data_IF_326789006603
#
_entry.id   IF_326789006603
#
_cell.length_a   1.000
_cell.length_b   1.000
_cell.length_c   1.000
_cell.angle_alpha   90.00
_cell.angle_beta   90.00
_cell.angle_gamma   90.00
#
_symmetry.space_group_name_H-M   'P 1'
#
loop_
_entity.id
_entity.type
_entity.pdbx_description
1 polymer ?
#
# COMPACT_ATOMS: atom_id res chain seq x y z
N UNK A 1 2.81 -43.64 -14.56
CA UNK A 1 2.30 -43.22 -13.08
C UNK A 1 2.34 -41.55 -13.98
N UNK A 2 0.89 -40.61 -13.47
CA UNK A 2 0.96 -39.80 -14.69
C UNK A 2 1.03 -38.82 -13.25
N UNK A 3 1.84 -37.60 -14.04
CA UNK A 3 2.63 -36.69 -13.19
C UNK A 3 1.69 -35.83 -12.90
N UNK A 4 0.51 -35.26 -11.55
CA UNK A 4 0.01 -34.26 -11.90
C UNK A 4 0.84 -32.90 -11.56
N UNK A 5 1.10 -32.25 -12.29
CA UNK A 5 2.08 -31.12 -11.52
C UNK A 5 0.88 -30.22 -11.20
N UNK A 6 0.89 -29.73 -10.01
CA UNK A 6 0.05 -28.65 -9.67
C UNK A 6 0.88 -27.41 -9.84
N UNK A 7 0.05 -27.05 -10.21
CA UNK A 7 0.19 -25.37 -10.97
C UNK A 7 -0.31 -24.70 -9.77
N UNK A 8 0.39 -24.04 -9.22
CA UNK A 8 0.05 -22.86 -7.56
C UNK A 8 -0.58 -22.19 -8.80
N UNK A 9 -1.69 -22.13 -8.90
CA UNK A 9 -2.71 -20.52 -9.08
C UNK A 9 -2.82 -19.71 -8.05
N UNK A 10 -1.44 -18.74 -8.63
CA UNK A 10 -1.35 -17.87 -8.33
C UNK A 10 -2.52 -16.80 -8.38
N UNK A 11 -2.84 -16.28 -6.43
CA UNK A 11 -4.16 -15.17 -7.17
C UNK A 11 -3.74 -13.96 -7.50
N UNK A 12 -4.16 -13.71 -8.80
CA UNK A 12 -3.60 -12.07 -9.34
C UNK A 12 -4.92 -11.45 -9.46
N UNK A 13 -4.55 -10.20 -9.89
CA UNK A 13 -5.58 -9.62 -10.84
C UNK A 13 -6.00 -9.27 -11.82
N UNK A 14 -7.01 -9.66 -13.03
CA UNK A 14 -6.94 -9.35 -14.42
C UNK A 14 -7.13 -8.29 -14.75
N UNK A 15 -6.63 -7.67 -15.22
CA UNK A 15 -6.97 -6.53 -16.01
C UNK A 15 -6.79 -6.77 -17.88
N UNK A 16 -7.44 -6.20 -18.23
CA UNK A 16 -6.88 -6.14 -20.02
C UNK A 16 -6.95 -4.81 -20.58
N UNK A 17 -6.95 -4.41 -22.00
CA UNK A 17 -7.48 -3.62 -22.42
C UNK A 17 -8.60 -2.59 -22.62
N UNK A 18 -8.39 -1.09 -21.81
CA UNK A 18 -9.98 -0.62 -21.63
C UNK A 18 -10.84 -1.11 -20.80
N UNK A 19 -10.08 -2.01 -19.47
CA UNK A 19 -11.39 -2.05 -18.73
C UNK A 19 -10.53 -1.40 -17.36
N UNK A 20 -11.11 -1.79 -16.63
CA UNK A 20 -10.69 -0.97 -15.07
C UNK A 20 -11.23 -1.68 -14.31
N UNK A 21 -10.17 -1.68 -13.09
CA UNK A 21 -9.94 -2.53 -11.90
C UNK A 21 -9.80 -1.58 -10.85
N UNK A 22 -10.47 -1.79 -9.94
CA UNK A 22 -10.76 -0.65 -8.59
C UNK A 22 -10.92 -2.08 -7.03
N UNK A 23 -9.80 -1.18 -6.43
CA UNK A 23 -9.76 -1.73 -4.72
C UNK A 23 -10.27 -0.71 -3.61
N UNK A 24 -10.83 -0.77 -2.99
CA UNK A 24 -11.50 0.19 -1.38
C UNK A 24 -10.89 -0.63 -0.47
N UNK A 25 -10.70 -1.88 -0.44
CA UNK A 25 -10.21 -2.49 0.82
C UNK A 25 -11.27 -2.31 2.12
N UNK A 26 -12.32 -2.03 1.64
CA UNK A 26 -13.55 -2.55 2.91
C UNK A 26 -14.07 -3.83 2.89
N UNK A 27 -13.39 -4.44 2.18
CA UNK A 27 -13.46 -6.34 2.36
C UNK A 27 -12.38 -6.65 3.50
N UNK A 28 -11.58 -5.77 3.86
CA UNK A 28 -10.93 -6.11 5.01
C UNK A 28 -11.69 -6.17 6.10
N UNK A 29 -12.81 -5.66 6.42
CA UNK A 29 -13.58 -6.00 7.70
C UNK A 29 -12.82 -5.01 9.20
N UNK A 30 -12.87 -5.85 10.22
CA UNK A 30 -12.75 -5.00 11.46
C UNK A 30 -11.81 -5.69 12.61
N UNK A 31 -10.62 -6.96 11.83
CA UNK A 31 -9.92 -7.83 12.19
C UNK A 31 -8.34 -6.87 12.18
N UNK A 32 -7.62 -7.03 13.38
CA UNK A 32 -5.94 -6.61 13.29
C UNK A 32 -5.16 -7.46 11.85
N UNK A 33 -5.74 -8.76 11.85
CA UNK A 33 -5.09 -9.57 11.37
C UNK A 33 -6.06 -9.90 9.81
N UNK A 34 -6.54 -9.36 9.02
CA UNK A 34 -6.97 -8.78 8.10
C UNK A 34 -6.87 -9.93 6.70
N UNK A 35 -7.31 -10.61 6.14
CA UNK A 35 -6.58 -11.22 5.19
C UNK A 35 -6.85 -9.86 3.88
N UNK A 36 -5.94 -9.80 3.01
CA UNK A 36 -5.68 -9.05 2.11
C UNK A 36 -6.42 -9.50 0.58
N UNK A 37 -7.34 -8.64 -0.06
CA UNK A 37 -7.88 -9.25 -1.62
C UNK A 37 -6.91 -10.08 -2.34
N UNK A 38 -7.39 -10.75 -2.81
CA UNK A 38 -6.76 -11.24 -4.21
C UNK A 38 -5.93 -10.74 -4.86
N UNK A 39 -4.69 -11.21 -5.27
CA UNK A 39 -3.30 -10.59 -5.92
C UNK A 39 -3.01 -9.45 -5.14
N UNK A 40 -3.24 -9.23 -3.89
CA UNK A 40 -2.70 -8.09 -3.00
C UNK A 40 -2.06 -8.95 -1.80
N UNK A 41 -0.74 -8.08 -1.48
CA UNK A 41 0.14 -8.90 -0.46
C UNK A 41 0.48 -7.08 0.59
N UNK A 42 1.64 -7.76 1.14
CA UNK A 42 1.86 -6.54 2.03
C UNK A 42 3.11 -6.94 2.92
N UNK A 43 4.57 -6.12 3.41
CA UNK A 43 5.56 -6.20 3.63
C UNK A 43 5.75 -5.44 4.72
N UNK A 44 6.74 -5.58 5.32
CA UNK A 44 7.30 -4.25 5.97
C UNK A 44 9.07 -4.92 6.46
N UNK A 45 9.88 -4.12 6.55
CA UNK A 45 11.30 -4.16 6.68
C UNK A 45 11.59 -2.84 7.51
N UNK A 46 13.25 -3.03 7.91
CA UNK A 46 13.94 -2.63 8.92
C UNK A 46 15.47 -1.08 8.00
N UNK A 47 14.74 -0.97 6.45
CA UNK A 47 15.29 -0.14 5.77
C UNK A 47 14.27 0.74 5.49
N UNK A 48 14.36 2.17 5.50
CA UNK A 48 14.27 3.03 4.90
C UNK A 48 13.92 3.12 2.87
N UNK A 49 12.63 3.63 2.82
CA UNK A 49 12.38 3.57 1.41
C UNK A 49 12.84 2.45 0.46
N UNK A 50 12.91 1.19 0.88
CA UNK A 50 13.04 -0.21 0.35
C UNK A 50 11.55 -0.59 0.15
N UNK A 51 11.71 -1.45 -1.01
CA UNK A 51 11.05 -2.41 -1.60
C UNK A 51 11.25 -3.80 -1.16
N UNK A 52 10.43 -4.52 -1.33
CA UNK A 52 11.09 -5.85 -0.56
C UNK A 52 10.45 -6.85 -2.51
N UNK A 53 10.14 -7.86 -2.20
CA UNK A 53 9.69 -8.73 -3.00
C UNK A 53 8.16 -9.25 -3.23
N UNK A 54 7.33 -9.00 -4.08
CA UNK A 54 5.87 -9.58 -3.79
C UNK A 54 6.04 -11.26 -3.85
N UNK A 55 7.22 -12.25 -4.07
CA UNK A 55 6.85 -13.57 -4.04
C UNK A 55 7.15 -13.34 -2.23
N UNK A 56 7.66 -12.72 -1.51
CA UNK A 56 8.29 -12.88 -0.42
C UNK A 56 6.97 -12.22 0.51
N UNK A 57 6.93 -11.21 0.10
CA UNK A 57 5.56 -10.79 0.71
C UNK A 57 4.30 -11.09 1.49
N UNK A 58 3.38 -11.01 2.89
CA UNK A 58 2.34 -11.80 3.36
C UNK A 58 1.14 -11.16 2.75
N UNK A 59 -0.04 -12.20 2.81
CA UNK A 59 -1.11 -11.75 2.81
C UNK A 59 -2.14 -11.15 3.88
N UNK A 60 -1.48 -10.94 5.15
CA UNK A 60 -2.67 -10.19 6.07
C UNK A 60 -1.84 -9.08 6.78
N UNK A 61 -2.74 -8.14 7.49
CA UNK A 61 -2.17 -7.03 7.97
C UNK A 61 -1.96 -7.67 9.52
N UNK A 62 -0.83 -6.65 10.40
CA UNK A 62 -1.17 -6.96 12.21
C UNK A 62 -1.78 -6.89 13.09
N UNK A 63 -1.89 -5.12 12.07
CA UNK A 63 -3.02 -4.21 13.47
C UNK A 63 -3.64 -3.98 13.05
N UNK A 64 -4.56 -3.12 13.64
CA UNK A 64 -6.27 -2.64 13.85
C UNK A 64 -5.66 -1.02 14.02
N UNK A 65 -6.16 0.09 13.67
CA UNK A 65 -6.36 1.11 13.78
C UNK A 65 -7.49 1.80 13.56
N UNK A 66 -8.42 3.42 13.87
CA UNK A 66 -8.76 4.02 13.65
C UNK A 66 -8.75 5.23 14.16
N UNK A 67 -9.82 6.08 13.96
CA UNK A 67 -10.00 7.29 15.36
C UNK A 67 -8.86 7.34 16.48
N UNK A 68 -8.98 8.35 17.31
CA UNK A 68 -7.79 8.10 18.60
C UNK A 68 -7.08 7.55 18.81
N UNK A 69 -6.36 6.92 17.25
CA UNK A 69 -4.78 6.85 17.14
C UNK A 69 -3.65 6.78 18.38
N UNK A 70 -3.29 6.28 19.25
CA UNK A 70 -2.36 6.24 20.16
C UNK A 70 -1.00 6.93 19.78
N UNK A 71 -0.88 8.10 20.50
CA UNK A 71 0.72 8.47 20.60
C UNK A 71 2.13 7.43 20.62
N UNK A 72 1.96 6.64 21.38
CA UNK A 72 2.29 5.51 21.49
C UNK A 72 2.18 4.54 20.92
N UNK A 73 1.40 3.76 19.82
CA UNK A 73 1.02 2.91 18.75
C UNK A 73 2.07 2.50 18.36
N UNK A 74 2.17 1.09 18.30
CA UNK A 74 2.76 0.21 18.11
C UNK A 74 3.40 0.13 16.25
N UNK A 75 4.56 -0.01 15.67
CA UNK A 75 4.90 0.02 14.22
C UNK A 75 4.12 -1.77 13.61
N UNK A 76 4.04 -1.32 12.58
CA UNK A 76 3.68 -2.37 11.51
C UNK A 76 2.79 -2.12 10.68
N UNK A 77 1.84 -3.37 10.15
CA UNK A 77 1.16 -3.11 9.28
C UNK A 77 -0.11 -3.06 9.64
N UNK A 78 -0.79 -2.09 9.05
CA UNK A 78 -2.10 -1.62 9.72
C UNK A 78 -3.12 -2.05 8.41
N UNK A 79 -4.22 -2.25 9.19
CA UNK A 79 -6.09 -2.39 8.61
C UNK A 79 -6.43 -1.26 9.29
N UNK A 80 -6.77 0.12 8.84
CA UNK A 80 -7.05 1.69 9.29
C UNK A 80 -8.59 1.43 8.63
N UNK A 81 -9.19 2.24 9.87
CA UNK A 81 -10.20 2.50 9.78
C UNK A 81 -10.86 3.92 9.47
N UNK A 82 -11.56 4.08 8.95
CA UNK A 82 -12.12 5.98 8.75
C UNK A 82 -13.34 5.90 9.62
N UNK A 83 -12.51 6.15 11.23
CA UNK A 83 -13.75 6.21 11.80
C UNK A 83 -13.27 5.02 13.53
N UNK A 84 -14.03 4.50 13.89
CA UNK A 84 -13.93 3.73 15.41
C UNK A 84 -13.15 2.38 14.69
N UNK A 85 -11.48 2.58 15.03
CA UNK A 85 -11.42 0.51 15.08
C UNK A 85 -11.96 -0.49 14.06
N UNK A 86 -12.98 -0.84 15.63
CA UNK A 86 -13.47 -1.97 15.55
C UNK A 86 -15.12 -2.15 14.39
N UNK A 87 -15.51 -1.13 14.18
CA UNK A 87 -16.70 -0.73 13.91
C UNK A 87 -16.84 -0.05 12.12
N UNK A 88 -15.45 0.78 11.91
CA UNK A 88 -15.72 1.28 10.71
C UNK A 88 -15.87 0.39 9.47
N UNK A 89 -16.66 0.22 7.98
CA UNK A 89 -16.61 -0.08 7.45
C UNK A 89 -15.34 0.24 6.18
N UNK A 90 -15.10 1.56 6.20
CA UNK A 90 -14.71 2.26 4.67
C UNK A 90 -13.02 2.15 5.87
N UNK A 91 -12.19 1.28 4.74
CA UNK A 91 -10.32 0.74 5.65
C UNK A 91 -9.72 1.36 4.26
N UNK A 92 -8.20 1.08 4.72
CA UNK A 92 -7.40 1.73 3.94
C UNK A 92 -6.08 0.85 4.54
N UNK A 93 -4.91 0.87 4.05
CA UNK A 93 -3.89 -0.43 4.37
C UNK A 93 -2.74 0.16 4.23
N UNK A 94 -1.93 -0.10 5.32
CA UNK A 94 -0.45 0.85 5.20
C UNK A 94 -0.43 0.50 6.48
N UNK A 95 0.59 1.47 7.20
CA UNK A 95 1.43 1.14 8.22
C UNK A 95 2.06 2.66 9.26
N UNK A 96 2.51 2.25 10.02
CA UNK A 96 4.13 2.90 10.90
C UNK A 96 5.00 2.39 11.21
N UNK A 97 6.00 3.70 11.30
CA UNK A 97 7.77 3.02 11.30
C UNK A 97 7.45 3.28 13.22
N UNK A 98 8.58 2.77 13.39
CA UNK A 98 9.29 2.77 14.93
C UNK A 98 10.90 3.67 14.86
N UNK A 99 11.75 3.90 15.79
CA UNK A 99 13.07 4.28 15.28
C UNK A 99 13.72 3.03 15.34
N UNK A 100 13.24 1.68 15.36
CA UNK A 100 14.26 0.58 14.84
C UNK A 100 13.51 -0.47 14.15
N UNK A 101 12.19 0.11 14.15
CA UNK A 101 11.44 -1.24 12.80
C UNK A 101 10.55 -0.73 11.84
N UNK A 102 10.50 -1.35 10.91
CA UNK A 102 9.09 -1.35 10.02
C UNK A 102 9.07 0.52 9.46
N UNK A 103 10.66 0.09 8.75
CA UNK A 103 10.60 1.96 8.71
C UNK A 103 10.55 1.60 7.13
N UNK A 104 9.65 0.61 6.47
CA UNK A 104 9.39 0.55 5.06
C UNK A 104 8.15 -0.41 5.52
N UNK A 105 6.91 -0.04 4.68
CA UNK A 105 5.91 -0.98 4.98
C UNK A 105 5.34 -1.10 3.18
N UNK A 106 5.46 -1.62 2.45
CA UNK A 106 4.68 -1.98 0.97
C UNK A 106 3.75 -2.60 0.79
N UNK A 107 2.65 -2.10 0.08
CA UNK A 107 1.44 -3.04 -0.33
C UNK A 107 1.88 -3.01 -1.77
N UNK A 108 1.26 -4.44 -2.27
CA UNK A 108 2.02 -4.79 -3.40
C UNK A 108 0.08 -5.27 -4.24
N UNK A 109 0.12 -5.12 -5.58
CA UNK A 109 -0.53 -5.51 -6.23
C UNK A 109 0.12 -6.23 -7.57
N UNK A 110 -0.40 -7.34 -7.92
CA UNK A 110 0.06 -8.27 -9.09
C UNK A 110 -1.27 -8.12 -10.57
N UNK A 111 -0.52 -7.58 -11.19
CA UNK A 111 -1.77 -7.27 -12.25
C UNK A 111 -1.37 -8.31 -13.27
N UNK A 112 -2.61 -9.34 -14.04
CA UNK A 112 -2.10 -9.78 -14.94
C UNK A 112 -3.15 -9.75 -16.40
N UNK A 113 -2.22 -9.52 -17.61
CA UNK A 113 -2.94 -9.30 -18.73
C UNK A 113 -3.76 -10.60 -19.26
N UNK A 114 -4.99 -10.37 -18.99
CA UNK A 114 -5.90 -11.92 -18.88
C UNK A 114 -6.58 -11.80 -20.56
N UNK A 115 -6.64 -10.60 -21.28
CA UNK A 115 -6.48 -9.81 -22.30
C UNK A 115 -5.84 -10.23 -23.39
N UNK A 116 -6.34 -10.11 -24.72
CA UNK A 116 -5.82 -10.47 -26.42
C UNK A 116 -5.03 -9.78 -26.95
N UNK A 117 -4.85 -8.66 -26.07
CA UNK A 117 -3.93 -6.94 -26.94
C UNK A 117 -3.48 -6.42 -25.59
N UNK A 118 -1.83 -6.20 -26.11
CA UNK A 118 -1.24 -5.38 -25.22
C UNK A 118 -1.62 -4.42 -24.76
N UNK A 119 -1.49 -3.72 -23.55
CA UNK A 119 -1.87 -2.80 -22.59
C UNK A 119 -0.59 -2.08 -22.96
N UNK A 120 -0.68 -0.56 -23.22
CA UNK A 120 0.35 0.11 -23.72
C UNK A 120 0.59 1.20 -22.17
N UNK A 121 -0.33 1.74 -21.80
CA UNK A 121 -0.45 2.59 -20.99
C UNK A 121 -1.42 2.16 -19.40
N UNK A 122 -1.41 2.40 -18.16
CA UNK A 122 -2.36 2.44 -17.05
C UNK A 122 -2.41 4.02 -16.50
N UNK A 123 -4.03 4.50 -16.73
CA UNK A 123 -4.41 5.19 -15.81
C UNK A 123 -4.82 4.89 -14.45
N UNK A 124 -4.01 5.49 -13.77
CA UNK A 124 -3.74 5.22 -11.64
C UNK A 124 -4.50 6.23 -11.63
N UNK A 125 -5.23 5.57 -10.41
CA UNK A 125 -5.81 6.92 -8.90
C UNK A 125 -5.41 5.92 -8.27
N UNK A 126 -5.29 6.99 -6.86
CA UNK A 126 -5.57 6.60 -5.40
C UNK A 126 -5.17 6.97 -4.51
N UNK A 127 -6.07 7.06 -3.11
CA UNK A 127 -6.22 7.67 -1.89
C UNK A 127 -4.37 7.31 -1.08
N UNK A 128 -4.36 8.58 -0.05
CA UNK A 128 -3.35 8.25 0.78
C UNK A 128 -3.87 8.90 1.94
N UNK A 129 -4.32 8.34 3.12
CA UNK A 129 -4.55 8.92 3.73
C UNK A 129 -3.76 9.29 5.34
N UNK A 130 -4.18 9.92 6.14
CA UNK A 130 -3.07 10.12 7.22
C UNK A 130 -3.79 9.59 8.80
N UNK A 131 -3.41 8.56 9.29
CA UNK A 131 -4.41 8.45 10.67
C UNK A 131 -3.69 8.95 11.94
N UNK A 132 -2.39 9.33 11.87
CA UNK A 132 -2.07 9.57 13.20
C UNK A 132 -0.81 10.83 12.60
N UNK A 133 -0.77 11.93 13.11
CA UNK A 133 0.66 12.72 13.23
C UNK A 133 1.45 12.12 13.36
N UNK A 134 2.53 13.42 13.18
CA UNK A 134 4.15 12.64 13.21
C UNK A 134 5.02 14.00 13.40
N UNK A 135 5.86 13.78 14.57
CA UNK A 135 6.75 14.72 14.73
C UNK A 135 8.16 14.97 13.82
N UNK A 136 8.15 13.65 13.16
CA UNK A 136 9.54 13.69 12.30
C UNK A 136 9.50 14.89 11.31
N UNK A 137 10.82 15.21 11.40
CA UNK A 137 11.07 16.43 10.59
C UNK A 137 11.00 16.27 9.24
N UNK A 138 11.33 14.94 8.89
CA UNK A 138 11.07 14.53 7.24
C UNK A 138 10.11 14.22 6.83
N UNK A 139 9.02 14.31 8.05
CA UNK A 139 8.03 13.38 7.32
C UNK A 139 7.73 12.47 6.72
N UNK A 140 6.44 11.67 6.32
CA UNK A 140 6.39 10.26 5.57
C UNK A 140 6.07 10.26 4.29
N UNK A 141 6.55 9.38 3.47
CA UNK A 141 5.67 9.81 2.07
C UNK A 141 5.23 7.88 1.82
N UNK A 142 3.82 8.13 0.80
CA UNK A 142 3.91 7.02 0.14
C UNK A 142 4.22 7.25 -1.12
N UNK A 143 4.87 6.34 -1.73
CA UNK A 143 5.77 6.73 -3.03
C UNK A 143 5.35 4.88 -3.75
N UNK A 144 4.76 5.24 -4.84
CA UNK A 144 4.42 4.13 -5.48
C UNK A 144 5.34 3.84 -7.13
N UNK A 145 5.99 2.13 -6.58
CA UNK A 145 6.91 1.56 -7.86
C UNK A 145 5.83 0.31 -8.60
N UNK A 146 6.87 0.17 -9.77
CA UNK A 146 6.37 -0.83 -10.93
C UNK A 146 7.59 -2.11 -11.26
N UNK A 147 7.07 -2.67 -11.47
CA UNK A 147 8.21 -4.08 -11.35
C UNK A 147 7.34 -5.00 -13.08
N UNK A 148 8.28 -5.45 -13.52
CA UNK A 148 7.91 -6.60 -14.19
C UNK A 148 8.39 -7.87 -13.95
N UNK A 149 9.35 -7.94 -12.97
CA UNK A 149 9.68 -9.47 -11.72
C UNK A 149 8.66 -9.57 -10.87
N UNK A 150 8.55 -8.57 -10.03
CA UNK A 150 7.97 -8.70 -8.58
C UNK A 150 9.23 -8.32 -7.44
N UNK A 151 10.34 -8.29 -8.10
CA UNK A 151 11.87 -8.26 -7.37
C UNK A 151 12.86 -7.02 -7.96
N UNK A 152 12.53 -6.26 -8.70
CA UNK A 152 13.36 -5.14 -9.20
C UNK A 152 12.83 -4.19 -9.47
N UNK A 153 12.59 -3.13 -8.75
CA UNK A 153 11.86 -1.95 -8.92
C UNK A 153 11.84 -0.46 -9.38
N UNK A 154 11.37 0.08 -10.17
CA UNK A 154 11.39 0.66 -10.78
C UNK A 154 10.28 2.44 -10.00
N UNK A 155 10.78 3.45 -9.36
CA UNK A 155 9.83 4.48 -8.70
C UNK A 155 8.81 4.97 -9.92
N UNK A 156 7.75 4.99 -10.02
CA UNK A 156 6.76 5.50 -10.91
C UNK A 156 6.98 7.13 -10.91
N UNK A 157 7.63 8.13 -10.65
CA UNK A 157 7.80 9.05 -10.35
C UNK A 157 7.07 10.06 -9.51
N UNK A 158 7.22 11.42 -9.39
CA UNK A 158 6.67 12.08 -8.28
C UNK A 158 4.91 12.36 -8.61
N UNK A 159 4.60 12.34 -10.04
CA UNK A 159 3.43 12.08 -10.64
C UNK A 159 2.43 11.03 -9.38
N UNK A 160 3.14 9.93 -8.67
CA UNK A 160 2.82 8.60 -7.81
C UNK A 160 3.34 8.97 -6.65
N UNK A 161 3.49 10.08 -5.75
CA UNK A 161 4.20 10.09 -5.12
C UNK A 161 3.11 11.26 -3.99
N UNK A 162 3.04 11.17 -2.62
CA UNK A 162 2.42 11.83 -1.66
C UNK A 162 3.26 11.82 -0.62
N UNK A 163 3.47 13.31 -0.28
CA UNK A 163 4.37 13.49 1.16
C UNK A 163 3.50 14.49 2.04
N UNK A 164 3.29 13.69 3.27
CA UNK A 164 3.25 14.67 4.28
C UNK A 164 4.72 15.38 5.43
N UNK A 165 4.60 16.62 5.18
CA UNK A 165 5.59 17.42 6.19
C UNK A 165 4.96 16.76 7.93
N UNK A 166 5.99 17.34 8.55
CA UNK A 166 5.95 16.83 9.97
C UNK A 166 4.61 17.87 10.45
N UNK A 167 4.20 17.07 11.45
CA UNK A 167 3.00 17.73 12.46
C UNK A 167 3.51 17.86 13.82
N UNK A 168 2.82 19.00 14.10
CA UNK A 168 3.33 19.66 15.90
C UNK A 168 3.08 18.69 16.92
N UNK A 169 2.58 17.60 16.84
CA UNK A 169 2.29 16.18 17.72
C UNK A 169 2.59 14.49 16.88
N UNK A 170 2.22 14.06 17.91
CA UNK A 170 1.58 12.37 17.88
C UNK A 170 0.92 11.80 17.65
N UNK A 171 -0.49 12.68 18.10
CA UNK A 171 -1.75 12.50 18.65
C UNK A 171 -2.78 11.53 16.85
N UNK A 172 -3.54 10.78 17.29
CA UNK A 172 -4.36 9.89 16.69
C UNK A 172 -5.67 11.24 15.80
N UNK A 173 -6.12 11.40 15.37
CA UNK A 173 -7.52 12.22 15.30
C UNK A 173 -8.56 11.70 15.64
N UNK A 174 -9.66 12.56 16.47
CA UNK A 174 -10.64 11.89 16.64
C UNK A 174 -11.79 11.95 15.62
N UNK A 175 -11.53 12.27 14.31
CA UNK A 175 -12.27 11.74 13.70
C UNK A 175 -11.15 11.61 12.07
N UNK A 176 -10.57 10.20 11.73
CA UNK A 176 -9.88 9.43 10.88
C UNK A 176 -10.73 8.99 9.55
N UNK A 177 -10.07 9.32 8.49
CA UNK A 177 -8.45 9.87 8.29
C UNK A 177 -8.54 11.18 8.91
N UNK A 178 -7.28 11.81 9.16
CA UNK A 178 -7.42 13.26 9.37
C UNK A 178 -7.41 14.05 8.54
N UNK A 179 -6.35 13.39 7.48
CA UNK A 179 -6.04 14.16 5.76
C UNK A 179 -6.01 12.54 4.81
N UNK A 180 -6.26 13.67 4.06
CA UNK A 180 -6.42 12.69 2.86
C UNK A 180 -5.76 13.53 1.12
N UNK A 181 -5.06 12.94 0.72
CA UNK A 181 -4.67 13.36 -0.52
C UNK A 181 -4.20 12.26 -1.82
N UNK A 182 -5.53 12.58 -2.58
CA UNK A 182 -5.39 12.22 -3.60
C UNK A 182 -4.14 11.97 -4.81
N UNK A 183 -4.19 10.97 -5.71
CA UNK A 183 -4.03 10.70 -6.94
C UNK A 183 -4.68 10.30 -7.92
N UNK A 184 -4.76 11.11 -9.06
CA UNK A 184 -6.40 10.78 -10.12
C UNK A 184 -5.83 11.07 -11.23
N UNK A 185 -5.88 10.13 -11.87
CA UNK A 185 -6.13 9.58 -13.13
C UNK A 185 -4.46 10.42 -14.11
N UNK A 186 -3.43 9.84 -13.15
CA UNK A 186 -2.48 9.75 -13.77
C UNK A 186 -1.50 8.43 -14.60
N UNK A 187 -0.95 8.73 -15.66
CA UNK A 187 -0.76 8.19 -16.43
C UNK A 187 0.42 7.48 -16.54
N UNK A 188 0.93 5.94 -16.32
CA UNK A 188 2.00 4.79 -16.34
C UNK A 188 2.19 4.75 -17.22
N UNK A 189 3.17 5.14 -17.97
CA UNK A 189 3.37 4.75 -19.67
C UNK A 189 4.34 3.45 -19.33
N UNK A 190 3.86 2.67 -18.99
CA UNK A 190 4.08 0.78 -18.97
C UNK A 190 3.66 -0.08 -19.59
N UNK A 191 4.03 -0.79 -20.63
CA UNK A 191 3.48 -1.94 -21.67
C UNK A 191 3.65 -3.11 -20.79
N UNK A 192 2.22 -4.00 -21.19
CA UNK A 192 1.60 -4.86 -20.84
C UNK A 192 1.56 -6.13 -21.51
N UNK A 193 2.16 -6.73 -22.13
CA UNK A 193 1.50 -7.27 -23.07
C UNK A 193 0.82 -8.56 -22.73
N UNK A 194 -0.15 -9.28 -23.66
CA UNK A 194 -1.13 -10.52 -23.26
C UNK A 194 -0.28 -11.62 -22.54
N UNK A 195 -1.36 -12.17 -21.41
CA UNK A 195 -0.66 -13.30 -20.39
C UNK A 195 0.29 -13.18 -19.86
N UNK A 196 0.91 -11.69 -19.93
CA UNK A 196 2.00 -11.42 -18.75
C UNK A 196 1.66 -10.44 -17.58
N UNK A 197 2.24 -10.30 -16.28
CA UNK A 197 2.00 -9.83 -15.40
C UNK A 197 3.23 -8.27 -15.19
N UNK A 198 2.51 -7.25 -14.05
CA UNK A 198 2.71 -6.37 -13.47
C UNK A 198 2.43 -6.14 -12.49
N UNK A 199 3.69 -5.70 -11.72
CA UNK A 199 3.53 -5.68 -10.15
C UNK A 199 3.36 -4.04 -9.87
N UNK A 200 2.86 -4.09 -9.29
CA UNK A 200 3.06 -2.24 -8.25
C UNK A 200 3.10 -2.46 -6.72
N UNK A 201 3.86 -1.43 -6.14
CA UNK A 201 3.77 -1.43 -5.41
C UNK A 201 3.68 0.17 -4.32
N UNK A 202 3.46 -0.13 -3.27
CA UNK A 202 3.01 1.54 -2.69
C UNK A 202 4.24 1.25 -1.34
N UNK A 203 4.77 2.14 -1.49
CA UNK A 203 6.14 2.28 -0.46
C UNK A 203 5.82 3.36 0.96
N UNK A 204 5.50 2.58 1.94
CA UNK A 204 5.32 3.51 3.29
C UNK A 204 6.96 4.37 3.42
N UNK A 205 7.42 4.72 3.94
CA UNK A 205 8.41 5.03 4.73
C UNK A 205 8.47 6.95 4.99
N UNK A 206 9.66 7.02 5.97
CA UNK A 206 10.54 8.64 5.72
C UNK A 206 10.85 9.38 4.54
N UNK A 207 10.52 10.16 4.60
CA UNK A 207 10.45 11.20 3.47
C UNK A 207 12.14 11.39 2.60
N UNK A 208 13.25 11.76 3.72
CA UNK A 208 14.21 11.68 3.87
C UNK A 208 15.19 10.87 4.96
N UNK A 209 16.80 11.16 4.48
CA UNK A 209 17.37 10.98 5.79
C UNK A 209 17.04 9.28 6.50
N UNK A 210 17.33 8.22 7.69
CA UNK A 210 17.63 7.48 8.16
C UNK A 210 16.58 7.31 9.19
N UNK A 211 16.20 8.76 9.62
CA UNK A 211 15.62 9.04 11.46
C UNK A 211 13.98 8.58 11.07
N UNK A 212 13.13 6.99 11.55
CA UNK A 212 11.98 6.56 11.78
C UNK A 212 11.11 7.01 12.41
N UNK A 213 11.45 7.36 13.73
CA UNK A 213 10.86 7.96 15.32
C UNK A 213 9.73 8.78 15.16
N UNK A 214 8.35 8.79 15.73
CA UNK A 214 7.57 9.77 15.68
C UNK A 214 7.04 10.00 14.42
N UNK A 215 6.66 8.59 13.69
CA UNK A 215 6.54 8.73 12.46
C UNK A 215 4.81 8.86 12.00
N UNK A 216 4.21 9.52 11.17
CA UNK A 216 3.17 9.81 10.52
C UNK A 216 2.72 8.09 10.46
N UNK A 217 1.23 7.58 10.46
CA UNK A 217 0.55 6.77 10.21
C UNK A 217 -0.03 6.97 8.97
N UNK A 218 0.29 6.28 7.55
CA UNK A 218 -0.34 6.05 6.97
C UNK A 218 -0.77 5.32 5.56
N UNK A 219 -1.86 5.00 5.21
CA UNK A 219 -2.49 4.33 4.11
C UNK A 219 -3.39 4.40 2.72
N UNK A 220 -3.07 3.47 1.88
CA UNK A 220 -3.68 3.93 1.14
C UNK A 220 -4.88 3.02 1.09
N UNK A 221 -5.94 3.70 -0.06
CA UNK A 221 -7.30 3.34 -0.31
C UNK A 221 -7.81 3.89 -2.02
N UNK A 222 -9.00 3.35 -2.09
CA UNK A 222 -9.48 3.62 -3.36
C UNK A 222 -8.82 3.82 -4.73
N UNK A 223 -7.72 2.71 -4.96
CA UNK A 223 -6.69 2.50 -5.97
C UNK A 223 -8.20 2.05 -7.33
N UNK A 224 -7.27 2.65 -8.38
CA UNK A 224 -8.51 2.46 -9.45
C UNK A 224 -7.04 2.51 -10.35
#
# INVERSE_FOLDING_TARGET
GMLFTATSLFSQVNISAGSTVTQNFDGLGTSATATLPTGWKVDKNNSVRSVGTYSGAGTATELIAGNNMSSSAQNGIYNFGAGVATSATDRAIGGISSGSASKSVNVYVQLTNNGTTSINNFTIGFDVEKYRNGKNSAGFTIQMYYSTDGSTWTSAGNDFKVSFVADANTDGYTSAPGATTSISGKTLSQSLAAGSSLYLAWNYSVTSGSTTSSAQALGIDNVS
#
